data_IF_511935906678
#
_entry.id   IF_511935906678
#
_cell.length_a   1.000
_cell.length_b   1.000
_cell.length_c   1.000
_cell.angle_alpha   90.00
_cell.angle_beta   90.00
_cell.angle_gamma   90.00
#
_symmetry.space_group_name_H-M   'P 1'
#
loop_
_entity.id
_entity.type
_entity.pdbx_description
1 polymer ?
#
# COMPACT_ATOMS: atom_id res chain seq x y z
N UNK A 1 -46.85 -29.99 26.23
CA UNK A 1 -46.26 -30.27 24.77
C UNK A 1 -45.01 -30.11 24.40
N UNK A 2 -43.17 -30.21 24.70
CA UNK A 2 -42.41 -29.31 24.03
C UNK A 2 -41.96 -29.09 22.70
N UNK A 3 -41.50 -28.12 22.33
CA UNK A 3 -40.97 -28.15 20.82
C UNK A 3 -39.58 -28.94 20.71
N UNK A 4 -39.50 -30.35 20.17
CA UNK A 4 -38.35 -30.37 19.95
C UNK A 4 -37.13 -29.65 18.82
N UNK A 5 -36.28 -28.82 19.98
CA UNK A 5 -35.37 -28.19 19.20
C UNK A 5 -34.41 -29.26 18.18
N UNK A 6 -34.17 -29.05 17.06
CA UNK A 6 -33.48 -29.84 15.84
C UNK A 6 -32.09 -30.12 16.27
N UNK A 7 -31.15 -30.68 16.67
CA UNK A 7 -30.14 -30.30 17.04
C UNK A 7 -29.09 -30.06 15.71
N UNK A 8 -28.97 -29.38 15.19
CA UNK A 8 -28.37 -28.93 14.00
C UNK A 8 -26.88 -29.74 13.89
N UNK A 9 -26.84 -30.75 13.08
CA UNK A 9 -25.41 -31.37 12.93
C UNK A 9 -23.99 -30.87 12.63
N UNK A 10 -23.27 -30.09 12.77
CA UNK A 10 -22.29 -29.42 12.66
C UNK A 10 -21.78 -30.37 11.26
N UNK A 11 -22.11 -29.94 10.02
CA UNK A 11 -20.84 -31.00 8.61
C UNK A 11 -19.42 -30.38 8.86
N UNK A 12 -18.69 -32.00 9.10
CA UNK A 12 -17.75 -31.71 9.12
C UNK A 12 -17.14 -31.10 7.76
N UNK A 13 -15.96 -29.92 8.15
CA UNK A 13 -15.72 -29.00 6.81
C UNK A 13 -14.74 -30.71 6.05
N UNK A 14 -14.93 -30.67 4.83
CA UNK A 14 -13.70 -31.16 4.19
C UNK A 14 -12.54 -30.89 4.46
N UNK A 15 -11.76 -32.14 4.59
CA UNK A 15 -10.17 -31.86 4.98
C UNK A 15 -9.86 -30.87 4.44
N UNK A 16 -9.17 -29.53 5.44
CA UNK A 16 -8.48 -28.18 5.10
C UNK A 16 -7.30 -28.72 4.79
N UNK A 17 -7.13 -28.73 3.28
CA UNK A 17 -5.71 -28.72 2.70
C UNK A 17 -4.82 -27.78 3.63
N UNK A 18 -3.61 -28.53 4.16
CA UNK A 18 -2.94 -28.33 4.83
C UNK A 18 -1.79 -27.25 3.94
N UNK A 19 -2.00 -26.12 3.95
CA UNK A 19 -1.36 -24.79 3.09
C UNK A 19 -0.32 -24.62 3.27
N UNK A 20 0.70 -25.43 4.31
CA UNK A 20 2.09 -25.52 5.07
C UNK A 20 2.74 -26.02 3.73
N UNK A 21 3.31 -24.87 3.25
CA UNK A 21 4.70 -25.56 2.23
C UNK A 21 5.67 -25.70 2.69
N UNK A 22 6.63 -26.77 1.91
CA UNK A 22 7.47 -27.02 2.64
C UNK A 22 9.14 -26.84 2.36
N UNK A 23 9.87 -26.70 3.03
CA UNK A 23 11.17 -25.70 2.76
C UNK A 23 11.69 -25.58 1.63
N UNK A 24 11.76 -26.84 0.50
CA UNK A 24 11.90 -27.02 -0.65
C UNK A 24 11.27 -26.44 -1.57
N UNK A 25 9.73 -26.28 -1.12
CA UNK A 25 9.10 -25.85 -2.60
C UNK A 25 8.99 -24.02 -1.89
N UNK A 26 9.31 -23.99 -0.91
CA UNK A 26 9.94 -22.04 -0.83
C UNK A 26 11.09 -21.88 -0.72
N UNK A 27 11.73 -22.67 -1.09
CA UNK A 27 12.73 -22.13 -1.91
C UNK A 27 13.19 -21.87 -3.40
N UNK A 28 12.03 -23.39 -3.96
CA UNK A 28 12.02 -22.97 -5.46
C UNK A 28 11.05 -21.86 -6.03
N UNK A 29 10.40 -21.31 -5.05
CA UNK A 29 9.23 -20.65 -5.09
C UNK A 29 10.06 -18.47 -5.08
N UNK A 30 11.20 -19.05 -4.26
CA UNK A 30 11.99 -17.51 -4.10
C UNK A 30 13.31 -17.32 -5.05
N UNK A 31 13.21 -18.78 -5.70
CA UNK A 31 14.48 -18.47 -6.73
C UNK A 31 14.13 -18.51 -7.96
N UNK A 32 12.38 -18.95 -8.02
CA UNK A 32 11.42 -18.26 -9.43
C UNK A 32 11.61 -16.68 -9.22
N UNK A 33 10.89 -16.58 -8.21
CA UNK A 33 11.12 -14.76 -7.90
C UNK A 33 12.25 -14.06 -8.19
N UNK A 34 13.40 -14.53 -7.64
CA UNK A 34 14.58 -13.95 -7.53
C UNK A 34 14.96 -13.62 -9.48
N UNK A 35 14.86 -15.07 -10.23
CA UNK A 35 15.24 -14.93 -11.94
C UNK A 35 14.35 -13.77 -12.26
N UNK A 36 12.63 -13.74 -12.14
CA UNK A 36 12.20 -12.60 -12.69
C UNK A 36 12.36 -11.42 -12.28
N UNK A 37 12.16 -11.00 -11.28
CA UNK A 37 12.87 -9.62 -10.52
C UNK A 37 14.49 -9.41 -11.34
N UNK A 38 15.85 -9.89 -11.27
CA UNK A 38 16.68 -10.03 -12.06
C UNK A 38 15.52 -9.73 -13.45
N UNK A 39 15.38 -9.88 -14.09
CA UNK A 39 15.06 -10.17 -15.71
C UNK A 39 14.15 -8.73 -15.69
N UNK A 40 13.28 -8.37 -14.81
CA UNK A 40 12.58 -7.30 -14.88
C UNK A 40 13.30 -5.76 -15.06
N UNK A 41 14.68 -6.33 -13.93
CA UNK A 41 15.67 -5.09 -13.64
C UNK A 41 16.74 -4.70 -14.71
N UNK A 42 16.83 -6.07 -15.03
CA UNK A 42 17.56 -5.85 -16.29
C UNK A 42 17.54 -5.65 -17.84
N UNK A 43 16.21 -6.04 -18.40
CA UNK A 43 16.05 -5.96 -19.66
C UNK A 43 14.30 -5.36 -19.52
N UNK A 44 14.13 -4.05 -19.34
CA UNK A 44 13.02 -3.03 -19.71
C UNK A 44 12.26 -3.76 -21.29
N UNK A 45 13.13 -3.74 -22.17
CA UNK A 45 12.49 -4.08 -23.09
C UNK A 45 12.72 -5.65 -24.17
N UNK A 46 12.71 -6.30 -22.96
CA UNK A 46 12.37 -8.06 -22.77
C UNK A 46 13.08 -8.81 -24.25
N UNK A 47 14.75 -8.76 -24.35
CA UNK A 47 15.27 -9.18 -25.23
C UNK A 47 15.41 -10.97 -24.62
N UNK A 48 15.23 -12.10 -25.01
CA UNK A 48 14.75 -13.22 -25.20
C UNK A 48 16.68 -13.73 -24.41
N UNK A 49 17.78 -13.17 -25.06
CA UNK A 49 18.47 -13.83 -24.75
C UNK A 49 19.01 -13.59 -23.40
N UNK A 50 18.67 -12.62 -22.53
CA UNK A 50 19.06 -12.33 -21.35
C UNK A 50 18.84 -13.23 -20.28
N UNK A 51 17.55 -13.74 -20.78
CA UNK A 51 16.92 -14.41 -19.85
C UNK A 51 17.60 -15.90 -19.79
N UNK A 52 18.39 -16.33 -20.34
CA UNK A 52 19.39 -17.46 -20.64
C UNK A 52 20.53 -17.35 -19.48
N UNK A 53 20.93 -16.15 -19.73
CA UNK A 53 22.28 -16.13 -18.84
C UNK A 53 21.75 -15.62 -17.34
N UNK A 54 20.63 -14.97 -17.11
CA UNK A 54 19.96 -14.72 -15.79
C UNK A 54 20.21 -16.59 -14.59
N UNK A 55 19.28 -16.64 -16.14
CA UNK A 55 19.05 -18.65 -15.80
C UNK A 55 20.19 -19.18 -14.77
N UNK A 56 21.21 -18.93 -15.65
CA UNK A 56 22.40 -19.90 -16.07
C UNK A 56 23.39 -19.14 -14.11
N UNK A 57 23.09 -18.51 -13.88
CA UNK A 57 23.62 -17.63 -12.65
C UNK A 57 23.03 -18.63 -11.56
N UNK A 58 21.57 -19.03 -11.54
CA UNK A 58 21.11 -19.65 -10.42
C UNK A 58 21.18 -21.27 -10.84
N UNK A 59 21.43 -21.87 -11.88
CA UNK A 59 21.22 -23.14 -12.23
C UNK A 59 22.58 -23.53 -13.47
N UNK A 60 23.79 -23.16 -12.85
CA UNK A 60 24.58 -23.55 -13.55
C UNK A 60 25.31 -24.83 -14.41
N UNK A 61 24.53 -25.92 -13.83
CA UNK A 61 25.09 -27.16 -14.30
C UNK A 61 23.97 -27.60 -15.01
N UNK A 62 22.47 -26.68 -15.76
CA UNK A 62 21.96 -26.82 -16.74
C UNK A 62 22.58 -26.52 -18.12
N UNK A 63 22.27 -27.32 -19.03
CA UNK A 63 22.18 -26.77 -20.74
C UNK A 63 21.12 -25.75 -20.63
N UNK A 64 22.53 -24.68 -21.69
CA UNK A 64 22.00 -23.89 -21.84
C UNK A 64 20.30 -23.44 -22.79
N UNK A 65 20.35 -24.91 -23.36
CA UNK A 65 18.55 -24.53 -24.14
C UNK A 65 17.42 -25.09 -22.01
N UNK A 66 18.10 -25.74 -21.41
CA UNK A 66 17.55 -26.01 -20.04
C UNK A 66 17.02 -24.94 -19.54
N UNK A 67 18.00 -23.96 -19.42
CA UNK A 67 17.75 -22.66 -18.70
C UNK A 67 16.95 -21.67 -19.30
N UNK A 68 17.05 -21.83 -20.65
CA UNK A 68 15.71 -20.42 -21.62
C UNK A 68 14.76 -21.23 -21.38
N UNK A 69 14.37 -22.50 -21.74
CA UNK A 69 12.41 -22.93 -21.24
C UNK A 69 12.61 -22.95 -19.84
N UNK A 70 13.33 -22.63 -18.99
CA UNK A 70 12.98 -22.37 -17.55
C UNK A 70 12.70 -21.10 -17.59
N UNK A 71 13.51 -20.59 -18.15
CA UNK A 71 12.97 -18.99 -17.59
C UNK A 71 12.21 -18.53 -18.07
N UNK A 72 11.18 -18.97 -19.81
CA UNK A 72 10.30 -18.85 -20.51
C UNK A 72 9.33 -19.04 -19.41
N UNK A 73 9.50 -20.14 -18.70
CA UNK A 73 8.76 -20.85 -17.66
C UNK A 73 8.07 -19.83 -16.74
N UNK A 74 9.24 -19.40 -15.92
CA UNK A 74 9.55 -18.60 -14.79
C UNK A 74 8.56 -16.78 -15.56
N UNK A 75 8.48 -16.42 -16.31
CA UNK A 75 8.06 -15.30 -17.05
C UNK A 75 7.11 -15.55 -16.97
N UNK A 76 6.06 -17.06 -17.92
CA UNK A 76 4.52 -17.02 -17.77
C UNK A 76 3.95 -17.61 -16.73
N UNK A 77 4.85 -17.34 -15.51
CA UNK A 77 4.21 -18.38 -14.54
C UNK A 77 3.25 -17.55 -13.66
N UNK A 78 1.88 -17.39 -13.48
CA UNK A 78 0.58 -16.55 -12.85
C UNK A 78 1.15 -16.48 -11.54
N UNK A 79 1.50 -17.09 -10.64
CA UNK A 79 1.70 -17.36 -9.43
C UNK A 79 2.93 -16.74 -9.19
N UNK A 80 4.22 -16.97 -9.93
CA UNK A 80 5.19 -15.49 -10.02
C UNK A 80 4.78 -14.01 -10.11
N UNK A 81 3.95 -13.66 -11.33
CA UNK A 81 3.66 -12.44 -11.32
C UNK A 81 2.27 -11.97 -10.01
N UNK A 82 1.33 -13.12 -9.51
CA UNK A 82 0.76 -12.24 -8.52
C UNK A 82 1.33 -12.04 -6.81
N UNK A 83 2.64 -13.23 -6.79
CA UNK A 83 3.79 -12.64 -5.85
C UNK A 83 4.43 -11.30 -5.85
N UNK A 84 5.06 -11.47 -7.54
CA UNK A 84 5.75 -10.03 -7.43
C UNK A 84 4.51 -8.76 -7.47
N UNK A 85 3.66 -8.89 -8.18
CA UNK A 85 2.58 -7.74 -7.79
C UNK A 85 2.46 -7.43 -6.46
N UNK A 86 1.81 -8.50 -5.49
CA UNK A 86 1.37 -8.22 -4.33
C UNK A 86 2.62 -7.81 -3.16
N UNK A 87 4.03 -8.42 -3.76
CA UNK A 87 4.95 -7.78 -3.29
C UNK A 87 5.37 -6.41 -3.82
N UNK A 88 5.18 -5.91 -4.71
CA UNK A 88 4.95 -4.29 -5.08
C UNK A 88 4.07 -3.55 -4.91
N UNK A 89 3.27 -4.31 -4.70
CA UNK A 89 1.86 -3.15 -3.83
C UNK A 89 2.08 -2.88 -2.31
N UNK A 90 2.73 -3.44 -1.70
CA UNK A 90 2.68 -3.50 -0.03
C UNK A 90 4.07 -2.50 -0.09
N UNK A 91 5.15 -2.90 -1.04
CA UNK A 91 6.07 -2.14 -0.58
C UNK A 91 5.86 -0.63 -1.61
N UNK A 92 5.10 0.03 -2.34
CA UNK A 92 4.14 0.76 -2.59
C UNK A 92 3.04 1.12 -1.45
N UNK A 93 2.83 0.72 -0.75
CA UNK A 93 2.00 1.11 0.36
C UNK A 93 3.20 1.01 1.73
N UNK A 94 3.79 0.40 1.74
CA UNK A 94 4.86 0.72 2.81
C UNK A 94 5.84 2.03 2.45
N UNK A 95 5.90 2.65 1.39
CA UNK A 95 6.31 3.61 0.90
C UNK A 95 5.69 4.70 1.26
N UNK A 96 4.55 4.62 1.40
CA UNK A 96 3.01 5.66 1.52
C UNK A 96 3.81 6.46 2.70
N UNK A 97 3.85 8.05 2.48
CA UNK A 97 3.99 8.60 3.88
C UNK A 97 2.64 8.35 4.39
N UNK A 98 2.93 8.60 5.99
CA UNK A 98 1.71 8.96 6.53
C UNK A 98 0.91 9.47 6.47
N UNK A 99 -0.53 9.77 7.29
CA UNK A 99 -1.20 10.90 7.27
C UNK A 99 -0.61 12.10 7.51
N UNK A 100 -0.36 12.05 8.67
CA UNK A 100 0.75 13.58 8.96
C UNK A 100 2.04 13.95 8.03
N UNK A 101 2.34 13.00 7.47
CA UNK A 101 3.86 13.37 6.89
C UNK A 101 3.25 13.70 5.45
N UNK A 102 2.34 12.77 4.57
CA UNK A 102 1.50 13.39 3.90
C UNK A 102 1.41 15.16 3.53
N UNK A 103 0.54 15.42 5.33
CA UNK A 103 -0.17 17.23 5.50
C UNK A 103 1.36 17.79 5.48
N UNK A 104 2.54 17.13 6.62
CA UNK A 104 3.80 18.17 6.78
C UNK A 104 4.04 18.46 5.39
N UNK A 105 4.35 17.62 4.23
CA UNK A 105 5.20 17.89 3.05
C UNK A 105 4.06 18.62 2.65
N UNK A 106 3.02 18.72 2.41
CA UNK A 106 1.98 19.69 1.94
C UNK A 106 1.99 21.43 2.25
N UNK A 107 1.53 20.93 3.26
CA UNK A 107 2.12 22.21 4.27
C UNK A 107 3.63 23.13 4.11
N UNK A 108 4.78 22.13 4.13
CA UNK A 108 5.86 22.80 3.63
C UNK A 108 6.02 22.82 1.74
N UNK A 109 5.46 22.84 1.11
CA UNK A 109 5.05 22.95 -0.41
C UNK A 109 4.29 23.88 -0.51
N UNK A 110 3.14 24.64 0.52
CA UNK A 110 2.67 25.87 0.62
C UNK A 110 3.38 27.02 0.66
N UNK A 111 4.06 26.85 1.86
CA UNK A 111 5.02 27.83 2.38
C UNK A 111 6.11 27.87 1.79
N UNK A 112 6.65 27.47 0.81
CA UNK A 112 7.31 26.92 -0.42
C UNK A 112 8.73 26.76 0.90
N UNK A 113 9.31 25.98 1.74
CA UNK A 113 10.24 25.42 2.69
C UNK A 113 10.84 24.06 2.20
N UNK A 114 9.60 23.07 1.36
CA UNK A 114 10.33 21.67 0.84
C UNK A 114 10.64 21.87 -0.88
N UNK A 115 9.23 22.89 -1.67
CA UNK A 115 9.70 22.94 -2.82
C UNK A 115 9.90 25.06 -3.12
N UNK A 116 10.76 25.36 -3.00
CA UNK A 116 11.15 26.98 -3.41
C UNK A 116 10.80 27.05 -4.50
N UNK A 117 10.77 26.80 -5.48
CA UNK A 117 10.81 26.81 -7.04
C UNK A 117 9.32 26.29 -7.87
N UNK A 118 8.49 25.35 -6.76
CA UNK A 118 6.93 25.52 -6.91
C UNK A 118 6.34 26.88 -7.16
N UNK A 119 5.91 26.71 -8.66
CA UNK A 119 4.60 27.58 -9.06
C UNK A 119 4.10 27.75 -8.37
N UNK A 120 3.00 28.63 -8.37
CA UNK A 120 1.96 29.12 -7.24
C UNK A 120 0.96 28.02 -7.87
N UNK A 121 0.72 27.84 -9.10
CA UNK A 121 -0.50 26.94 -8.91
C UNK A 121 -0.65 25.48 -8.32
N UNK A 122 0.98 24.84 -8.37
CA UNK A 122 1.56 23.91 -7.57
C UNK A 122 1.02 24.13 -6.51
N UNK A 123 1.35 25.14 -5.73
CA UNK A 123 1.17 25.26 -4.54
C UNK A 123 -0.45 25.62 -3.96
N UNK A 124 -1.45 26.50 -4.95
CA UNK A 124 -2.51 26.16 -4.90
C UNK A 124 -3.18 24.78 -4.71
N UNK A 125 -2.62 24.07 -5.86
CA UNK A 125 -3.01 22.55 -5.93
C UNK A 125 -2.79 22.04 -4.52
N UNK A 126 -1.28 21.88 -4.01
CA UNK A 126 -1.10 21.44 -2.62
C UNK A 126 -1.92 21.75 -1.55
N UNK A 127 -2.10 22.84 -1.24
CA UNK A 127 -3.86 23.41 -0.58
C UNK A 127 -5.03 22.74 -0.33
N UNK A 128 -5.31 22.86 -1.98
CA UNK A 128 -6.56 22.24 -2.10
C UNK A 128 -6.40 20.54 -1.77
N UNK A 129 -5.45 19.78 -1.53
CA UNK A 129 -5.09 18.68 -1.81
C UNK A 129 -5.23 18.28 -0.11
N UNK A 130 -4.51 19.78 0.43
CA UNK A 130 -4.79 19.39 1.92
C UNK A 130 -5.64 19.25 2.97
N UNK A 131 -6.46 20.31 1.99
CA UNK A 131 -7.96 20.91 2.72
C UNK A 131 -8.85 19.24 2.82
N UNK A 132 -8.71 19.25 1.12
CA UNK A 132 -9.24 17.69 1.10
C UNK A 132 -9.33 16.53 1.88
N UNK A 133 -8.05 16.48 2.21
CA UNK A 133 -7.19 15.23 3.11
C UNK A 133 -8.00 15.60 4.59
N UNK A 134 -8.17 16.94 4.83
CA UNK A 134 -8.89 17.15 6.22
C UNK A 134 -10.34 16.95 6.43
N UNK A 135 -10.83 16.98 4.90
CA UNK A 135 -12.56 16.52 5.01
C UNK A 135 -13.08 18.13 4.33
N UNK A 136 -12.29 19.26 4.48
CA UNK A 136 -13.07 20.68 4.19
C UNK A 136 -13.54 20.64 3.48
N UNK A 137 -13.20 20.35 1.96
CA UNK A 137 -13.55 20.37 1.20
C UNK A 137 -14.30 18.93 0.27
N UNK A 138 -15.07 18.34 0.44
CA UNK A 138 -15.92 17.05 -0.07
C UNK A 138 -17.08 18.04 -0.73
N UNK A 139 -17.20 17.30 -2.31
CA UNK A 139 -18.04 17.66 -3.52
C UNK A 139 -19.19 17.01 -2.44
N UNK A 140 -20.52 17.60 -2.04
CA UNK A 140 -21.87 17.80 -1.38
C UNK A 140 -22.14 16.18 -1.96
N UNK A 141 -22.08 15.78 -3.27
CA UNK A 141 -22.66 14.80 -3.91
C UNK A 141 -21.60 13.30 -3.95
N UNK A 142 -20.80 13.57 -3.26
CA UNK A 142 -20.07 11.77 -2.98
C UNK A 142 -20.44 12.29 -1.04
N UNK A 143 -21.19 11.56 -1.25
CA UNK A 143 -21.08 10.89 0.17
C UNK A 143 -20.23 10.35 0.78
N UNK A 144 -19.10 10.48 1.55
CA UNK A 144 -18.17 9.90 2.37
C UNK A 144 -18.66 10.21 3.48
N UNK A 145 -19.49 9.51 4.60
CA UNK A 145 -19.67 9.73 5.61
C UNK A 145 -18.91 10.44 6.38
N UNK A 146 -18.46 11.93 6.74
CA UNK A 146 -17.71 12.41 7.11
C UNK A 146 -18.68 13.19 8.29
N UNK A 147 -18.69 13.28 9.32
CA UNK A 147 -19.71 13.94 10.44
C UNK A 147 -18.58 15.15 10.55
N UNK A 148 -18.19 15.62 10.21
CA UNK A 148 -17.65 17.17 10.89
C UNK A 148 -18.49 17.97 10.47
N UNK A 149 -18.73 18.82 12.34
CA UNK A 149 -19.51 20.00 11.74
C UNK A 149 -18.96 21.33 11.11
N UNK A 150 -20.10 22.20 10.82
CA UNK A 150 -19.17 23.28 10.44
C UNK A 150 -18.53 23.92 11.07
N UNK A 151 -18.69 23.86 12.81
CA UNK A 151 -17.86 24.67 13.51
C UNK A 151 -16.28 23.74 13.34
N UNK A 152 -16.18 22.27 13.07
CA UNK A 152 -15.07 21.49 12.72
C UNK A 152 -14.90 21.80 11.69
N UNK A 153 -15.34 22.36 10.42
CA UNK A 153 -14.90 22.85 9.43
C UNK A 153 -13.77 24.20 9.31
N UNK A 154 -14.99 25.15 10.54
CA UNK A 154 -13.95 26.65 10.61
C UNK A 154 -12.70 26.26 11.22
N UNK A 155 -12.91 25.55 12.63
CA UNK A 155 -11.36 24.87 13.42
C UNK A 155 -10.34 24.41 12.56
N UNK A 156 -10.43 23.61 11.41
CA UNK A 156 -9.48 23.07 11.05
C UNK A 156 -8.96 24.19 9.62
N UNK A 157 -10.04 25.40 9.37
CA UNK A 157 -9.33 26.09 7.86
C UNK A 157 -8.64 27.57 9.22
N UNK A 158 -9.14 27.55 10.22
CA UNK A 158 -8.48 28.63 11.11
C UNK A 158 -6.89 28.59 11.20
N UNK A 159 -7.04 27.09 12.09
CA UNK A 159 -5.58 26.10 12.46
C UNK A 159 -4.85 26.09 10.93
N UNK A 160 -5.02 26.29 9.86
CA UNK A 160 -4.56 25.96 8.60
C UNK A 160 -4.12 27.67 8.19
N UNK A 161 -4.92 28.21 8.28
CA UNK A 161 -4.46 30.57 8.05
C UNK A 161 -3.50 30.56 9.36
N UNK A 162 -3.39 29.77 10.72
CA UNK A 162 -2.78 30.50 11.53
C UNK A 162 -0.91 29.69 10.92
N UNK A 163 -1.10 28.38 10.63
CA UNK A 163 -0.05 27.82 10.12
C UNK A 163 0.55 28.58 8.54
N UNK A 164 -0.55 28.96 8.14
CA UNK A 164 0.34 29.21 6.69
C UNK A 164 0.94 30.64 7.20
N UNK A 165 0.51 31.90 8.40
CA UNK A 165 0.75 32.82 8.46
C UNK A 165 1.87 33.09 9.45
N UNK A 166 2.45 31.87 9.85
CA UNK A 166 3.80 31.06 11.06
C UNK A 166 3.40 31.46 12.35
N UNK A 167 2.01 31.87 13.07
CA UNK A 167 1.43 31.91 14.38
C UNK A 167 1.93 31.04 15.04
N UNK A 168 2.13 30.72 16.22
CA UNK A 168 1.85 29.51 16.95
C UNK A 168 0.81 28.94 16.94
N UNK A 169 0.57 27.53 16.73
CA UNK A 169 -0.39 26.66 17.53
C UNK A 169 -0.51 25.84 18.62
N UNK A 170 -1.30 26.98 19.43
CA UNK A 170 -1.43 25.91 20.78
C UNK A 170 -2.30 24.76 20.06
N UNK A 171 -1.68 23.40 20.43
CA UNK A 171 -1.85 22.08 20.12
C UNK A 171 -2.35 21.97 21.57
N UNK A 172 -3.78 22.53 22.00
CA UNK A 172 -4.35 21.69 23.48
C UNK A 172 -4.60 20.71 22.77
N UNK A 173 -3.72 19.06 23.69
CA UNK A 173 -4.52 17.84 23.15
C UNK A 173 -5.23 18.28 24.55
N UNK A 174 -6.76 17.52 24.02
CA UNK A 174 -7.69 17.20 24.96
C UNK A 174 -7.07 15.51 24.96
N UNK A 175 -6.65 15.37 26.34
CA UNK A 175 -6.53 13.95 26.64
C UNK A 175 -7.92 13.25 26.85
N UNK A 176 -8.35 12.49 26.01
CA UNK A 176 -9.48 11.73 26.17
C UNK A 176 -8.90 10.49 26.90
N UNK A 177 -10.23 11.05 28.16
CA UNK A 177 -9.65 10.01 29.60
C UNK A 177 -10.23 8.53 28.76
N UNK A 178 -9.63 7.43 28.82
CA UNK A 178 -10.31 6.27 28.58
C UNK A 178 -11.26 6.01 29.45
N UNK A 179 -12.56 5.72 29.04
CA UNK A 179 -13.55 5.47 29.87
C UNK A 179 -13.52 3.79 30.06
N UNK A 180 -13.26 3.74 31.06
CA UNK A 180 -13.20 1.63 31.33
C UNK A 180 -14.32 1.40 31.11
N UNK A 181 -14.35 0.08 30.06
CA UNK A 181 -15.89 -0.68 29.58
C UNK A 181 -15.84 -1.60 31.22
N UNK A 182 -16.30 -1.51 31.89
CA UNK A 182 -17.04 -2.54 33.12
C UNK A 182 -17.24 -3.84 32.28
N UNK A 183 -16.58 -4.66 32.13
CA UNK A 183 -17.17 -6.43 31.83
C UNK A 183 -18.65 -6.63 32.69
#
# INVERSE_FOLDING_TARGET
MGELVQKKTRQKNKARKDKTKTYSQIQEMNLKDRIFMEFMETCPDGTVKDMQQIVKKYRPQATDSANYLYGWKVLNDSDVKNRISKRNHHRLKAKQLSYEEKLMYLTGVIMGDIEPDAETKDRLKALDIANKMEGVYVNKNVNINQNLTIEDERAIVERRIRQVLGEPIDVEVKEVSSENVEE
#
